data_IF_041474182944
#
_entry.id   IF_041474182944
#
_cell.length_a   1.000
_cell.length_b   1.000
_cell.length_c   1.000
_cell.angle_alpha   90.00
_cell.angle_beta   90.00
_cell.angle_gamma   90.00
#
_symmetry.space_group_name_H-M   'P 1'
#
loop_
_entity.id
_entity.type
_entity.pdbx_description
1 polymer ?
#
# COMPACT_ATOMS: atom_id res chain seq x y z
N UNK A 1 -1.58 62.25 38.70
CA UNK A 1 -1.21 63.15 37.92
C UNK A 1 -1.10 63.02 36.12
N UNK A 2 -2.10 63.42 35.78
CA UNK A 2 -1.75 63.79 34.36
C UNK A 2 -0.66 63.67 33.18
N UNK A 3 -1.10 63.53 32.10
CA UNK A 3 -2.23 64.22 31.16
C UNK A 3 -1.69 63.20 29.68
N UNK A 4 -2.82 62.78 29.19
CA UNK A 4 -3.88 63.39 28.00
C UNK A 4 -3.16 64.43 27.31
N UNK A 5 -2.77 64.07 25.60
CA UNK A 5 -3.57 64.88 24.69
C UNK A 5 -3.19 64.22 22.99
N UNK A 6 -3.90 63.85 22.54
CA UNK A 6 -5.00 64.04 21.21
C UNK A 6 -4.59 64.34 20.20
N UNK A 7 -5.09 63.48 18.91
CA UNK A 7 -5.39 64.04 17.93
C UNK A 7 -4.27 64.91 16.86
N UNK A 8 -4.49 63.72 15.30
CA UNK A 8 -5.47 64.32 14.33
C UNK A 8 -5.26 63.40 12.90
N UNK A 9 -5.99 63.18 12.58
CA UNK A 9 -6.94 62.62 10.86
C UNK A 9 -5.98 63.63 9.70
N UNK A 10 -6.28 62.87 8.76
CA UNK A 10 -6.03 63.23 7.69
C UNK A 10 -5.93 62.04 6.44
N UNK A 11 -7.40 61.72 6.24
CA UNK A 11 -8.25 61.14 4.93
C UNK A 11 -7.86 61.49 3.24
N UNK A 12 -7.36 60.96 2.53
CA UNK A 12 -7.44 61.04 1.15
C UNK A 12 -8.02 59.79 0.53
N UNK A 13 -8.66 59.45 -0.40
CA UNK A 13 -8.56 59.05 -1.77
C UNK A 13 -9.21 59.55 -2.43
N UNK A 14 -9.21 59.46 -3.60
CA UNK A 14 -8.51 58.39 -4.68
C UNK A 14 -8.33 59.03 -5.93
N UNK A 15 -7.53 58.67 -6.67
CA UNK A 15 -7.87 58.57 -8.22
C UNK A 15 -7.77 57.27 -8.74
N UNK A 16 -8.37 57.46 -10.02
CA UNK A 16 -9.07 56.25 -11.08
C UNK A 16 -8.22 56.42 -11.80
N UNK A 17 -7.72 55.78 -13.13
CA UNK A 17 -7.57 56.17 -14.36
C UNK A 17 -7.10 55.01 -14.91
N UNK A 18 -8.11 54.49 -16.08
CA UNK A 18 -8.60 53.97 -16.99
C UNK A 18 -7.39 54.22 -18.39
N UNK A 19 -6.90 53.41 -19.01
CA UNK A 19 -6.79 53.03 -20.51
C UNK A 19 -7.06 51.84 -20.86
N UNK A 20 -7.59 51.59 -22.04
CA UNK A 20 -8.09 50.33 -22.87
C UNK A 20 -7.07 51.11 -24.41
N UNK A 21 -7.15 50.14 -25.53
CA UNK A 21 -6.56 49.29 -25.66
C UNK A 21 -5.72 49.19 -27.01
N UNK A 22 -5.10 47.71 -27.50
CA UNK A 22 -4.79 47.41 -28.42
C UNK A 22 -3.61 47.53 -29.17
N UNK A 23 -2.47 47.45 -30.71
CA UNK A 23 -2.88 45.48 -31.07
C UNK A 23 -1.98 44.84 -31.71
N UNK A 24 -2.46 43.89 -32.17
CA UNK A 24 -1.45 43.15 -32.75
C UNK A 24 -0.96 42.96 -34.14
N UNK A 25 0.24 41.94 -34.22
CA UNK A 25 0.31 41.86 -35.36
C UNK A 25 1.20 40.36 -35.93
N UNK A 26 0.01 39.70 -36.88
CA UNK A 26 1.13 39.29 -37.78
C UNK A 26 1.56 38.10 -38.08
N UNK A 27 1.66 37.20 -37.67
CA UNK A 27 2.04 35.53 -38.91
C UNK A 27 4.22 35.89 -39.00
N UNK A 28 4.62 34.43 -38.92
CA UNK A 28 5.35 34.20 -39.71
C UNK A 28 5.69 33.00 -39.40
N UNK A 29 5.56 31.97 -40.28
CA UNK A 29 5.48 30.64 -40.48
C UNK A 29 7.07 30.24 -40.61
N UNK A 30 7.88 29.59 -39.76
CA UNK A 30 8.58 28.53 -40.54
C UNK A 30 8.91 27.24 -39.88
N UNK A 31 8.37 26.26 -41.16
CA UNK A 31 8.77 25.07 -40.82
C UNK A 31 9.70 24.53 -40.60
N UNK A 32 9.93 23.78 -39.54
CA UNK A 32 11.07 22.45 -39.39
C UNK A 32 10.20 21.38 -38.54
N UNK A 33 10.53 20.07 -39.52
CA UNK A 33 10.36 18.75 -39.35
C UNK A 33 11.06 18.21 -38.81
N UNK A 34 10.72 17.49 -37.28
CA UNK A 34 11.67 16.56 -36.72
C UNK A 34 10.80 15.85 -36.07
N UNK A 35 10.89 14.32 -36.02
CA UNK A 35 10.51 13.18 -35.75
C UNK A 35 9.49 12.94 -34.28
N UNK A 36 8.47 12.63 -34.41
CA UNK A 36 7.28 12.64 -33.24
C UNK A 36 6.70 11.58 -33.63
N UNK A 37 7.49 10.27 -33.76
CA UNK A 37 6.61 8.64 -33.74
C UNK A 37 6.77 7.90 -32.70
N UNK A 38 7.55 8.65 -31.25
CA UNK A 38 7.22 7.86 -30.38
C UNK A 38 6.36 8.22 -29.19
N UNK A 39 6.35 9.25 -29.29
CA UNK A 39 5.48 9.80 -28.36
C UNK A 39 3.87 9.91 -28.52
N UNK A 40 3.08 9.60 -29.71
CA UNK A 40 2.05 9.02 -29.79
C UNK A 40 1.66 7.70 -29.44
N UNK A 41 2.67 6.66 -29.62
CA UNK A 41 2.03 5.33 -29.44
C UNK A 41 1.36 5.34 -27.42
N UNK A 42 2.58 6.05 -27.13
CA UNK A 42 2.27 6.01 -25.21
C UNK A 42 1.25 6.82 -25.12
N UNK A 43 0.82 7.61 -25.66
CA UNK A 43 -0.41 8.45 -25.62
C UNK A 43 -2.15 7.33 -25.97
N UNK A 44 -1.81 7.11 -26.77
CA UNK A 44 -3.12 6.13 -27.03
C UNK A 44 -3.04 4.88 -26.17
N UNK A 45 -1.79 4.09 -25.77
CA UNK A 45 -2.10 3.28 -24.72
C UNK A 45 -2.60 4.00 -23.74
N UNK A 46 -1.81 5.53 -22.93
CA UNK A 46 -2.26 5.90 -21.60
C UNK A 46 -4.50 6.13 -21.79
N UNK A 47 -4.50 6.60 -23.10
CA UNK A 47 -6.18 7.47 -22.85
C UNK A 47 -6.66 6.08 -22.97
N UNK A 48 -6.39 4.61 -23.54
CA UNK A 48 -7.65 3.68 -22.78
C UNK A 48 -7.21 3.67 -21.86
N UNK A 49 -5.90 3.50 -21.07
CA UNK A 49 -6.09 3.15 -19.90
C UNK A 49 -7.06 3.68 -18.89
N UNK A 50 -6.60 5.09 -19.48
CA UNK A 50 -7.44 6.36 -18.34
C UNK A 50 -9.24 6.28 -18.45
N UNK A 51 -9.32 5.89 -19.65
CA UNK A 51 -10.97 5.59 -19.54
C UNK A 51 -11.67 4.19 -18.76
N UNK A 52 -10.66 3.38 -19.03
CA UNK A 52 -11.14 2.14 -18.09
C UNK A 52 -10.94 2.76 -16.22
N UNK A 53 -9.71 3.53 -16.05
CA UNK A 53 -9.77 4.08 -14.84
C UNK A 53 -10.58 5.07 -14.20
N UNK A 54 -10.85 5.91 -15.09
CA UNK A 54 -12.43 6.97 -14.39
C UNK A 54 -13.50 6.03 -14.22
N UNK A 55 -14.04 4.64 -15.36
CA UNK A 55 -15.27 4.09 -14.50
C UNK A 55 -14.97 3.22 -13.80
N UNK A 56 -13.68 2.71 -12.83
CA UNK A 56 -13.50 2.24 -11.48
C UNK A 56 -14.15 3.04 -10.80
N UNK A 57 -13.99 4.42 -10.44
CA UNK A 57 -14.37 5.67 -9.65
C UNK A 57 -15.90 6.40 -9.90
N UNK A 58 -16.35 5.45 -10.63
CA UNK A 58 -17.84 6.30 -11.13
C UNK A 58 -18.48 5.72 -10.35
N UNK A 59 -19.81 6.06 -9.43
CA UNK A 59 -20.55 4.77 -8.73
C UNK A 59 -21.76 4.52 -10.32
N UNK A 60 -21.97 3.41 -10.17
CA UNK A 60 -23.16 2.72 -10.95
C UNK A 60 -24.12 4.02 -11.25
N UNK A 61 -24.64 3.98 -12.59
CA UNK A 61 -25.93 4.89 -12.58
C UNK A 61 -26.65 3.94 -11.81
N UNK A 62 -27.94 4.52 -11.59
CA UNK A 62 -29.14 3.53 -10.82
C UNK A 62 -30.24 3.64 -12.12
N UNK A 63 -30.09 2.82 -12.87
CA UNK A 63 -31.17 1.77 -13.85
C UNK A 63 -32.31 2.55 -13.49
N UNK A 64 -33.10 2.46 -13.39
CA UNK A 64 -34.93 2.81 -12.76
C UNK A 64 -35.30 1.63 -12.88
N UNK A 65 -35.88 1.21 -12.37
CA UNK A 65 -36.67 -0.43 -12.49
C UNK A 65 -37.95 -0.05 -13.95
N UNK A 66 -37.49 -0.51 -14.76
CA UNK A 66 -38.97 -0.92 -15.58
C UNK A 66 -39.45 -2.26 -14.63
N UNK A 67 -40.61 -1.65 -14.85
CA UNK A 67 -41.92 -2.72 -14.39
C UNK A 67 -42.03 -3.96 -15.59
N UNK A 68 -42.18 -4.97 -15.87
CA UNK A 68 -42.78 -5.81 -16.53
C UNK A 68 -43.46 -7.10 -16.13
N UNK A 69 -44.72 -6.90 -15.32
CA UNK A 69 -45.08 -8.24 -14.88
C UNK A 69 -45.42 -9.30 -15.64
N UNK A 70 -45.15 -10.16 -15.77
CA UNK A 70 -45.64 -11.75 -15.99
C UNK A 70 -45.25 -12.52 -14.94
N UNK A 71 -47.12 -13.33 -14.71
CA UNK A 71 -46.75 -14.63 -13.54
C UNK A 71 -46.88 -16.04 -14.42
N UNK A 72 -46.59 -16.96 -13.15
CA UNK A 72 -46.81 -18.48 -13.69
C UNK A 72 -45.67 -19.03 -13.38
N UNK A 73 -45.52 -20.32 -12.42
CA UNK A 73 -46.33 -21.26 -11.49
C UNK A 73 -45.59 -22.19 -11.57
N UNK A 74 -45.33 -22.86 -10.34
CA UNK A 74 -45.35 -24.51 -10.69
C UNK A 74 -43.80 -25.07 -10.17
N UNK A 75 -44.33 -25.12 -8.16
CA UNK A 75 -43.26 -26.63 -7.58
C UNK A 75 -42.67 -27.69 -8.57
N UNK A 76 -42.15 -28.29 -7.84
CA UNK A 76 -42.16 -29.47 -7.07
C UNK A 76 -40.96 -30.12 -6.39
N UNK A 77 -40.83 -30.50 -5.47
CA UNK A 77 -39.77 -30.77 -4.79
C UNK A 77 -39.45 -32.71 -5.55
N UNK A 78 -38.51 -33.32 -5.45
CA UNK A 78 -38.01 -34.70 -5.38
C UNK A 78 -36.74 -35.05 -4.44
N UNK A 79 -36.96 -35.57 -3.19
CA UNK A 79 -35.73 -36.16 -2.67
C UNK A 79 -35.40 -37.49 -3.32
N UNK A 80 -34.46 -38.34 -3.38
CA UNK A 80 -34.23 -39.47 -2.55
C UNK A 80 -32.76 -39.92 -3.03
N UNK A 81 -31.53 -40.24 -2.33
CA UNK A 81 -30.89 -41.22 -1.00
C UNK A 81 -30.67 -42.75 -2.77
N UNK A 82 -29.26 -43.08 -2.48
CA UNK A 82 -29.06 -44.78 -1.82
C UNK A 82 -27.63 -44.90 -2.41
N UNK A 83 -27.46 -45.42 -1.62
CA UNK A 83 -25.69 -46.34 -1.24
C UNK A 83 -26.06 -47.18 -2.49
N UNK A 84 -24.57 -47.58 -2.57
CA UNK A 84 -23.94 -48.96 -2.55
C UNK A 84 -22.14 -49.43 -3.15
N UNK A 85 -21.83 -50.07 -1.93
CA UNK A 85 -20.55 -50.60 -1.77
C UNK A 85 -20.13 -51.67 -3.01
N UNK A 86 -18.67 -51.52 -3.05
CA UNK A 86 -18.25 -52.91 -4.05
C UNK A 86 -16.90 -52.82 -4.06
N UNK A 87 -16.01 -54.32 -3.60
CA UNK A 87 -14.75 -54.23 -3.21
C UNK A 87 -14.08 -54.61 -4.46
N UNK A 88 -12.61 -55.38 -4.13
CA UNK A 88 -12.04 -56.09 -4.57
C UNK A 88 -11.28 -55.49 -5.81
N UNK A 89 -10.18 -56.12 -6.44
CA UNK A 89 -8.82 -57.02 -5.68
C UNK A 89 -8.08 -56.78 -6.17
N UNK A 90 -6.82 -56.83 -5.76
CA UNK A 90 -5.53 -57.80 -6.40
C UNK A 90 -4.61 -57.71 -7.66
N UNK A 91 -3.57 -57.09 -8.36
CA UNK A 91 -2.34 -58.15 -7.88
C UNK A 91 -1.07 -57.40 -8.58
N UNK A 92 -0.11 -57.59 -7.72
CA UNK A 92 1.33 -58.04 -7.97
C UNK A 92 1.77 -57.64 -9.18
N UNK A 93 3.18 -56.83 -8.76
CA UNK A 93 4.59 -57.15 -9.90
C UNK A 93 5.55 -56.61 -9.34
N UNK A 94 6.71 -57.25 -8.37
CA UNK A 94 7.82 -57.01 -8.05
C UNK A 94 8.96 -56.66 -8.90
N UNK A 95 10.32 -56.01 -8.42
CA UNK A 95 12.02 -56.15 -8.01
C UNK A 95 12.41 -54.69 -8.39
N UNK A 96 13.31 -54.74 -7.58
CA UNK A 96 14.42 -55.19 -6.84
C UNK A 96 15.33 -53.98 -7.43
N UNK A 97 16.14 -53.51 -5.80
CA UNK A 97 17.73 -53.42 -5.53
C UNK A 97 17.92 -51.79 -5.13
N UNK A 98 17.83 -52.16 -3.59
CA UNK A 98 19.36 -52.27 -2.90
C UNK A 98 20.43 -51.15 -2.88
N UNK A 99 19.89 -50.62 -1.92
CA UNK A 99 22.10 -50.41 -1.40
C UNK A 99 21.36 -49.29 0.22
N UNK A 100 21.33 -49.89 1.65
CA UNK A 100 21.91 -49.30 2.59
C UNK A 100 22.59 -48.45 2.82
N UNK A 101 21.98 -47.56 4.06
CA UNK A 101 22.90 -46.60 4.93
C UNK A 101 21.63 -46.72 5.99
N UNK A 102 21.69 -47.44 7.12
CA UNK A 102 20.90 -47.33 8.52
C UNK A 102 21.71 -45.94 9.03
N UNK A 103 20.81 -44.72 8.87
CA UNK A 103 21.40 -43.91 10.06
C UNK A 103 20.32 -44.01 11.23
N UNK A 104 19.71 -43.77 12.49
CA UNK A 104 18.96 -44.14 13.13
C UNK A 104 18.40 -42.79 13.12
N UNK A 105 16.93 -42.63 12.98
CA UNK A 105 16.04 -41.34 13.03
C UNK A 105 16.20 -41.28 14.40
N UNK A 106 17.16 -39.98 14.80
CA UNK A 106 16.70 -38.85 15.84
C UNK A 106 15.90 -37.84 15.02
N UNK A 107 14.31 -37.96 15.82
CA UNK A 107 13.24 -36.97 15.80
C UNK A 107 14.20 -35.75 15.30
N UNK A 108 13.85 -35.41 14.38
CA UNK A 108 14.07 -34.01 13.68
C UNK A 108 12.75 -33.37 14.05
N UNK A 109 12.48 -33.09 14.89
CA UNK A 109 11.52 -31.20 15.54
C UNK A 109 12.17 -30.66 14.27
N UNK A 110 11.16 -30.41 13.28
CA UNK A 110 11.14 -29.55 12.35
C UNK A 110 11.45 -27.88 13.56
N UNK A 111 12.69 -27.36 13.47
CA UNK A 111 12.65 -25.71 14.38
C UNK A 111 11.79 -25.16 13.40
N UNK A 112 10.52 -24.60 13.89
CA UNK A 112 9.56 -23.36 13.85
C UNK A 112 10.35 -22.58 14.19
N UNK A 113 10.93 -21.29 13.94
CA UNK A 113 11.59 -19.89 14.00
C UNK A 113 10.99 -19.97 15.55
N UNK A 114 11.83 -20.20 16.56
CA UNK A 114 11.25 -19.94 17.52
C UNK A 114 11.24 -18.22 18.20
N UNK A 115 9.68 -18.26 17.37
CA UNK A 115 9.06 -16.55 18.36
C UNK A 115 9.23 -16.80 19.82
N UNK A 116 9.87 -15.73 20.32
CA UNK A 116 10.11 -15.27 21.63
C UNK A 116 8.90 -14.90 22.51
N UNK A 117 8.47 -15.80 23.40
CA UNK A 117 7.03 -15.29 24.22
C UNK A 117 7.29 -14.50 25.24
N UNK A 118 7.41 -13.28 25.20
CA UNK A 118 8.00 -12.46 26.06
C UNK A 118 6.61 -12.79 26.95
N UNK A 119 7.14 -12.25 28.66
CA UNK A 119 6.15 -12.23 29.61
C UNK A 119 5.55 -10.91 30.11
N UNK A 120 4.69 -10.52 30.98
CA UNK A 120 4.15 -9.39 31.11
C UNK A 120 5.21 -8.47 31.95
N UNK A 121 6.06 -9.19 32.77
CA UNK A 121 7.05 -8.30 33.86
C UNK A 121 8.43 -8.04 32.76
N UNK A 122 8.52 -8.67 31.25
CA UNK A 122 9.10 -7.98 30.40
C UNK A 122 8.72 -6.96 29.78
N UNK A 123 7.81 -6.85 29.09
CA UNK A 123 6.97 -5.77 28.76
C UNK A 123 7.57 -4.50 29.37
N UNK A 124 6.84 -4.91 31.20
CA UNK A 124 6.22 -3.72 31.86
C UNK A 124 8.01 -3.43 32.33
N UNK A 125 8.79 -3.96 32.54
CA UNK A 125 10.31 -3.09 32.11
C UNK A 125 10.85 -2.46 31.28
N UNK A 126 10.37 -3.08 30.20
CA UNK A 126 10.97 -2.35 28.61
C UNK A 126 10.01 -1.25 28.54
N UNK A 127 8.64 -1.17 28.96
CA UNK A 127 8.03 0.30 28.98
C UNK A 127 7.65 1.28 29.82
N UNK A 128 8.63 0.63 31.08
CA UNK A 128 8.53 1.27 32.50
C UNK A 128 7.23 1.35 32.58
N UNK A 129 6.06 0.25 32.60
CA UNK A 129 4.90 0.02 32.91
C UNK A 129 3.93 0.93 32.18
N UNK A 130 4.37 0.79 30.81
CA UNK A 130 3.49 1.83 29.43
C UNK A 130 3.45 3.10 29.67
N UNK A 131 5.00 3.88 30.12
CA UNK A 131 4.38 5.21 30.14
C UNK A 131 4.30 6.04 29.54
N UNK A 132 3.19 6.69 29.47
CA UNK A 132 2.96 7.96 28.64
C UNK A 132 3.91 8.34 27.29
N UNK A 133 4.79 8.39 28.34
CA UNK A 133 5.90 9.40 27.57
C UNK A 133 6.17 8.32 26.82
N UNK A 134 6.61 7.49 27.08
CA UNK A 134 7.04 5.96 25.92
C UNK A 134 6.05 5.46 24.66
N UNK A 135 4.59 6.11 24.38
CA UNK A 135 4.09 6.09 23.18
C UNK A 135 4.29 7.01 22.26
N UNK A 136 4.87 6.21 21.40
CA UNK A 136 4.71 6.93 19.75
C UNK A 136 3.52 6.45 18.98
N UNK A 137 2.42 6.15 19.01
CA UNK A 137 1.81 5.75 18.24
C UNK A 137 0.40 5.58 18.98
N UNK A 138 -1.32 5.60 18.45
CA UNK A 138 -2.41 4.90 18.59
C UNK A 138 -3.03 4.92 17.67
N UNK A 139 -3.72 3.78 17.43
CA UNK A 139 -4.62 3.68 16.19
C UNK A 139 -5.60 3.04 16.47
N UNK A 140 -6.32 2.16 15.12
CA UNK A 140 -7.60 1.13 15.21
C UNK A 140 -7.45 -0.43 15.92
N UNK A 141 -6.14 -0.62 15.83
CA UNK A 141 -5.28 -1.69 16.64
C UNK A 141 -4.94 -1.15 18.14
N UNK A 142 -4.72 -0.72 18.41
CA UNK A 142 -3.92 -0.55 19.53
C UNK A 142 -3.16 0.57 19.73
N UNK A 143 -2.23 0.47 20.96
CA UNK A 143 -1.20 1.69 21.05
C UNK A 143 -0.40 1.17 21.15
N UNK A 144 0.90 1.92 20.49
CA UNK A 144 2.05 1.28 20.53
C UNK A 144 2.92 2.36 21.02
N UNK A 145 4.61 1.63 21.75
CA UNK A 145 4.71 2.22 22.89
C UNK A 145 6.78 1.86 22.36
N UNK A 146 7.46 3.23 22.41
CA UNK A 146 8.90 2.58 22.84
C UNK A 146 9.23 1.78 23.38
N UNK A 147 10.33 0.92 23.86
CA UNK A 147 10.95 0.07 24.86
C UNK A 147 12.38 -0.29 24.47
N UNK A 148 12.70 -1.04 25.66
CA UNK A 148 14.03 -1.09 25.60
C UNK A 148 14.13 -2.47 26.56
N UNK A 149 14.92 -3.81 25.68
CA UNK A 149 15.06 -4.73 26.20
C UNK A 149 16.36 -4.80 26.90
N UNK A 150 16.82 -6.28 27.47
CA UNK A 150 17.39 -6.13 28.64
C UNK A 150 18.91 -6.07 27.89
N UNK A 151 18.95 -6.38 26.75
CA UNK A 151 20.13 -6.35 25.87
C UNK A 151 20.61 -4.80 25.39
N UNK A 152 19.81 -4.33 25.51
CA UNK A 152 19.65 -2.99 24.99
C UNK A 152 19.18 -2.36 23.87
N UNK A 153 18.42 -3.64 23.35
CA UNK A 153 17.68 -3.81 21.97
C UNK A 153 16.30 -2.55 22.26
N UNK A 154 16.36 -1.78 20.76
CA UNK A 154 15.17 -1.07 20.79
C UNK A 154 13.71 -1.40 20.41
N UNK A 155 12.72 -2.01 21.14
CA UNK A 155 11.72 -1.92 20.50
C UNK A 155 10.39 -1.48 20.33
N UNK A 156 9.30 -1.28 19.41
CA UNK A 156 8.07 -0.86 19.24
C UNK A 156 7.37 -2.26 19.72
N UNK A 157 6.73 -1.87 21.23
CA UNK A 157 5.59 -3.33 21.30
C UNK A 157 4.23 -2.28 21.54
N UNK A 158 3.58 -3.38 20.35
CA UNK A 158 2.41 -2.81 20.35
C UNK A 158 0.89 -3.50 20.80
N UNK A 159 0.60 -2.70 21.79
CA UNK A 159 -0.51 -3.32 22.66
C UNK A 159 -1.82 -3.09 22.23
N UNK A 160 -2.42 -4.38 21.74
CA UNK A 160 -4.02 -4.21 20.98
C UNK A 160 -4.78 -3.51 22.44
N UNK A 161 -6.09 -2.92 21.81
CA UNK A 161 -7.38 -2.58 22.59
C UNK A 161 -7.69 -3.53 23.19
N UNK A 162 -8.17 -3.46 24.50
CA UNK A 162 -9.10 -4.70 25.13
C UNK A 162 -10.22 -4.13 24.90
N UNK A 163 -10.90 -4.55 23.88
CA UNK A 163 -12.39 -4.83 23.41
C UNK A 163 -13.29 -5.86 24.15
N UNK A 164 -13.68 -6.05 24.77
CA UNK A 164 -14.95 -7.45 25.37
C UNK A 164 -15.85 -7.77 24.19
N UNK A 165 -15.95 -7.03 23.20
CA UNK A 165 -17.01 -7.63 21.84
C UNK A 165 -16.05 -7.87 20.92
N UNK A 166 -15.41 -7.24 20.64
CA UNK A 166 -14.64 -7.78 19.20
C UNK A 166 -14.16 -8.30 19.31
N UNK A 167 -14.22 -9.64 18.67
CA UNK A 167 -13.90 -11.13 18.54
C UNK A 167 -13.08 -11.18 17.03
N UNK A 168 -13.03 -10.67 16.66
CA UNK A 168 -12.39 -9.74 15.12
C UNK A 168 -10.60 -9.00 15.66
N UNK A 169 -10.40 -8.68 16.71
CA UNK A 169 -9.10 -8.58 17.24
C UNK A 169 -8.34 -9.44 17.38
N UNK A 170 -8.69 -10.19 18.17
CA UNK A 170 -7.99 -12.28 18.49
C UNK A 170 -7.90 -12.49 17.02
N UNK A 171 -8.45 -12.52 15.72
CA UNK A 171 -8.23 -12.91 14.50
C UNK A 171 -7.11 -12.12 13.66
N UNK A 172 -7.06 -10.53 13.91
CA UNK A 172 -6.58 -9.72 13.48
C UNK A 172 -4.43 -10.03 14.24
N UNK A 173 -4.63 -10.29 15.40
CA UNK A 173 -3.70 -10.61 16.08
C UNK A 173 -3.06 -12.18 15.91
N UNK A 174 -3.68 -13.04 15.55
CA UNK A 174 -2.73 -13.92 15.46
C UNK A 174 -2.83 -14.20 13.52
N UNK A 175 -3.16 -13.54 12.86
CA UNK A 175 -2.69 -13.21 11.96
C UNK A 175 -1.50 -12.40 11.65
N UNK A 176 -0.89 -11.30 12.60
CA UNK A 176 -0.02 -10.67 12.56
C UNK A 176 1.21 -11.45 13.46
N UNK A 177 0.93 -12.63 14.39
CA UNK A 177 2.12 -13.31 14.24
C UNK A 177 2.07 -14.47 13.48
N UNK A 178 1.14 -14.80 12.88
CA UNK A 178 1.56 -15.92 12.01
C UNK A 178 2.60 -15.61 10.78
N UNK A 179 2.22 -13.92 10.14
CA UNK A 179 2.81 -13.46 9.06
C UNK A 179 3.74 -13.35 9.63
N UNK A 180 4.39 -12.48 10.76
CA UNK A 180 5.64 -11.76 11.32
C UNK A 180 6.61 -13.25 11.70
N UNK A 181 5.74 -14.11 11.92
CA UNK A 181 6.60 -15.33 12.55
C UNK A 181 7.65 -15.97 11.37
N UNK A 182 7.10 -15.83 10.01
CA UNK A 182 7.39 -16.27 8.79
C UNK A 182 8.48 -15.62 7.90
N UNK A 183 8.94 -14.47 8.29
CA UNK A 183 9.25 -13.34 7.55
C UNK A 183 10.55 -12.70 8.32
N UNK A 184 11.72 -12.87 7.50
CA UNK A 184 12.59 -11.77 7.81
C UNK A 184 13.22 -11.41 6.30
N UNK A 185 13.36 -9.85 6.54
CA UNK A 185 13.44 -8.85 5.01
C UNK A 185 14.03 -7.75 6.17
N UNK A 186 15.62 -7.31 4.82
CA UNK A 186 15.43 -6.05 5.38
C UNK A 186 14.55 -4.94 5.56
N UNK A 187 14.26 -5.07 4.51
CA UNK A 187 12.71 -4.07 3.88
C UNK A 187 11.42 -4.08 4.97
N UNK A 188 11.07 -5.29 6.18
CA UNK A 188 9.94 -5.24 6.81
C UNK A 188 10.75 -5.01 7.88
N UNK A 189 9.45 -5.17 8.97
CA UNK A 189 10.14 -4.78 10.30
C UNK A 189 10.14 -6.28 10.82
N UNK A 190 11.18 -6.64 11.73
CA UNK A 190 11.75 -7.54 12.14
C UNK A 190 10.39 -7.96 14.09
N UNK A 191 10.07 -9.39 13.57
CA UNK A 191 9.67 -9.62 14.53
C UNK A 191 10.47 -10.16 15.59
N UNK A 192 10.36 -9.73 17.00
CA UNK A 192 11.17 -10.34 18.23
C UNK A 192 10.32 -11.10 19.00
N UNK A 193 9.07 -11.36 18.92
CA UNK A 193 7.80 -12.26 19.78
C UNK A 193 6.27 -11.40 20.09
N UNK A 194 6.27 -12.33 20.73
CA UNK A 194 4.72 -12.03 21.02
C UNK A 194 4.27 -11.85 23.15
N UNK A 195 3.16 -11.40 23.26
CA UNK A 195 2.79 -11.80 24.26
C UNK A 195 1.29 -12.51 24.09
N UNK A 196 0.32 -13.60 24.28
CA UNK A 196 -0.66 -13.63 24.64
C UNK A 196 -1.01 -13.96 26.00
N UNK A 197 -1.78 -13.24 26.97
CA UNK A 197 -2.05 -13.47 28.00
C UNK A 197 -3.67 -13.17 28.49
N UNK A 198 -4.26 -13.78 29.07
CA UNK A 198 -5.50 -13.40 29.46
C UNK A 198 -6.01 -12.36 28.34
N UNK A 199 -6.31 -11.13 28.37
CA UNK A 199 -7.08 -10.35 27.42
C UNK A 199 -5.62 -9.12 26.87
N UNK A 200 -4.83 -9.23 27.75
CA UNK A 200 -3.16 -9.03 26.71
C UNK A 200 -3.31 -9.18 25.55
N UNK A 201 -2.88 -9.29 24.45
CA UNK A 201 -2.62 -9.23 23.24
C UNK A 201 -1.49 -8.13 22.73
N UNK A 202 -0.08 -8.06 22.73
CA UNK A 202 1.01 -7.55 22.47
C UNK A 202 1.86 -8.90 21.84
N UNK A 203 2.68 -7.97 20.27
CA UNK A 203 3.44 -7.46 19.34
C UNK A 203 4.76 -6.68 19.81
N UNK A 204 6.17 -7.52 19.93
CA UNK A 204 7.17 -7.10 20.18
C UNK A 204 7.97 -7.22 18.83
N UNK A 205 8.07 -5.83 17.73
CA UNK A 205 8.64 -5.51 16.72
C UNK A 205 10.14 -4.78 16.80
N UNK A 206 10.78 -4.66 15.62
CA UNK A 206 11.69 -3.74 15.73
C UNK A 206 11.15 -2.21 15.86
N UNK A 207 12.10 -1.55 16.49
CA UNK A 207 11.39 -0.19 16.60
C UNK A 207 12.55 0.78 15.38
N UNK A 208 11.75 1.25 14.86
CA UNK A 208 12.58 2.20 13.71
C UNK A 208 11.98 3.66 13.54
N UNK A 209 13.28 4.55 14.01
CA UNK A 209 13.41 5.74 14.69
C UNK A 209 12.35 6.76 14.04
N UNK A 210 12.96 6.89 12.64
CA UNK A 210 12.51 8.16 11.65
C UNK A 210 10.89 8.29 11.70
N UNK A 211 10.19 7.55 11.70
CA UNK A 211 8.52 7.64 11.55
C UNK A 211 8.42 7.27 10.47
N UNK A 212 6.82 7.46 10.17
CA UNK A 212 6.50 7.15 8.87
C UNK A 212 6.82 8.00 7.30
N UNK A 213 6.40 7.09 6.60
CA UNK A 213 6.65 7.95 5.48
C UNK A 213 5.77 8.93 5.16
N UNK A 214 4.35 8.85 6.02
CA UNK A 214 3.20 9.70 5.63
C UNK A 214 3.40 11.50 6.24
N UNK A 215 4.25 10.93 7.58
CA UNK A 215 4.65 12.24 8.10
C UNK A 215 5.97 12.89 7.48
N UNK A 216 6.71 12.04 7.17
CA UNK A 216 7.43 12.92 5.84
C UNK A 216 7.39 13.49 4.62
N UNK A 217 5.82 12.85 4.26
CA UNK A 217 5.33 13.62 3.15
C UNK A 217 4.79 14.57 3.09
N UNK A 218 4.60 14.90 4.55
CA UNK A 218 3.38 15.85 4.81
C UNK A 218 4.14 17.20 5.80
N UNK A 219 5.31 16.40 5.98
CA UNK A 219 6.71 17.49 6.41
C UNK A 219 6.72 17.86 7.61
N UNK A 220 6.16 16.99 8.53
CA UNK A 220 6.01 17.08 10.02
C UNK A 220 7.69 17.34 11.23
N UNK A 221 8.11 16.65 10.32
CA UNK A 221 10.05 16.93 10.76
C UNK A 221 10.31 18.38 9.87
N UNK A 222 10.30 19.01 9.02
CA UNK A 222 10.34 20.29 8.51
C UNK A 222 11.39 19.57 6.99
N UNK A 223 11.71 18.45 7.17
CA UNK A 223 12.61 18.02 5.89
C UNK A 223 11.95 17.44 5.24
N UNK A 224 12.35 17.94 3.67
CA UNK A 224 11.34 17.69 2.29
C UNK A 224 12.81 16.20 1.62
N UNK A 225 11.83 15.38 1.64
CA UNK A 225 12.32 14.12 0.54
C UNK A 225 12.46 14.42 -0.73
N UNK A 226 13.84 14.11 -1.49
CA UNK A 226 13.87 14.48 -2.52
C UNK A 226 13.26 13.62 -3.91
N UNK A 227 13.20 13.68 -4.57
CA UNK A 227 12.76 12.51 -5.47
C UNK A 227 13.28 11.47 -5.74
N UNK A 228 15.21 11.77 -5.20
CA UNK A 228 15.87 10.65 -5.49
C UNK A 228 15.62 9.64 -3.81
N UNK A 229 15.32 10.21 -3.02
CA UNK A 229 15.09 9.36 -1.77
C UNK A 229 13.12 8.88 -1.90
N UNK A 230 12.36 9.33 -2.46
CA UNK A 230 11.27 8.77 -2.70
C UNK A 230 11.03 7.51 -3.88
N UNK A 231 12.23 7.70 -4.32
CA UNK A 231 12.70 6.29 -5.78
C UNK A 231 13.19 5.20 -4.56
N UNK A 232 13.91 5.18 -3.95
CA UNK A 232 14.22 4.63 -3.27
C UNK A 232 13.40 4.17 -2.22
N UNK A 233 13.09 4.38 -1.12
CA UNK A 233 11.43 4.43 -0.98
C UNK A 233 10.55 3.52 -1.46
N UNK A 234 10.09 3.35 -2.77
CA UNK A 234 9.35 2.92 -3.66
C UNK A 234 10.25 1.72 -3.99
N UNK A 235 11.11 1.69 -3.99
CA UNK A 235 12.34 0.28 -4.57
C UNK A 235 12.11 -0.77 -3.33
N UNK A 236 12.30 0.40 -2.30
CA UNK A 236 12.89 -0.66 -0.97
C UNK A 236 11.36 -1.62 -0.61
N UNK A 237 10.05 -0.95 -0.62
CA UNK A 237 8.93 -1.18 -0.37
C UNK A 237 8.46 -2.36 -1.62
N UNK A 238 8.98 -2.36 -2.85
CA UNK A 238 8.47 -3.06 -3.72
C UNK A 238 9.19 -3.93 -3.57
N UNK A 239 10.18 -4.03 -3.25
CA UNK A 239 11.39 -5.55 -2.31
C UNK A 239 10.87 -6.45 -1.71
N UNK A 240 10.36 -5.30 -0.58
CA UNK A 240 9.60 -6.09 0.41
C UNK A 240 8.20 -6.84 0.21
N UNK A 241 7.49 -6.40 -0.68
CA UNK A 241 6.51 -6.73 -1.15
C UNK A 241 7.13 -8.08 -2.03
N UNK A 242 7.50 -7.82 -2.80
CA UNK A 242 7.90 -8.84 -4.11
C UNK A 242 8.26 -10.04 -3.24
N UNK A 243 9.03 -10.10 -1.84
CA UNK A 243 9.58 -11.19 -0.53
C UNK A 243 7.89 -11.73 -0.27
N UNK A 244 7.69 -10.52 0.03
CA UNK A 244 5.97 -11.62 0.63
C UNK A 244 5.83 -12.34 -0.16
N UNK A 245 5.59 -11.97 -1.72
CA UNK A 245 4.74 -12.84 -2.68
C UNK A 245 5.37 -13.79 -3.14
N UNK A 246 6.75 -13.92 -3.06
CA UNK A 246 7.34 -14.46 -4.05
C UNK A 246 8.44 -15.84 -3.03
N UNK A 247 9.25 -15.39 -2.16
CA UNK A 247 10.42 -15.95 -1.33
C UNK A 247 9.37 -16.28 0.05
N UNK A 248 8.50 -16.33 0.04
CA UNK A 248 8.05 -17.12 1.60
C UNK A 248 7.52 -18.31 0.93
N UNK A 249 7.44 -19.50 2.07
CA UNK A 249 7.03 -20.88 1.88
C UNK A 249 5.36 -20.85 1.28
N UNK A 250 4.61 -20.07 1.76
CA UNK A 250 3.50 -19.81 1.21
C UNK A 250 3.02 -18.05 1.00
N UNK A 251 2.82 -17.57 -0.25
CA UNK A 251 2.79 -15.94 -0.44
C UNK A 251 1.72 -15.64 0.38
N UNK A 252 2.33 -14.19 1.03
CA UNK A 252 1.37 -13.46 2.23
C UNK A 252 1.26 -11.96 1.48
N UNK A 253 -0.08 -11.94 0.80
CA UNK A 253 -0.49 -10.35 0.74
C UNK A 253 -1.04 -9.93 2.10
N UNK A 254 -0.28 -8.73 2.19
CA UNK A 254 -0.20 -7.95 3.18
C UNK A 254 -1.54 -7.07 3.18
N UNK A 255 -2.38 -6.77 2.57
CA UNK A 255 -3.91 -5.97 2.40
C UNK A 255 -3.75 -4.62 3.25
N UNK A 256 -2.67 -3.92 3.74
CA UNK A 256 -2.82 -2.55 4.41
C UNK A 256 -1.20 -1.52 3.82
N UNK A 257 -0.77 -1.78 2.52
CA UNK A 257 -0.01 -1.05 2.13
C UNK A 257 -0.43 0.51 1.87
N UNK A 258 -0.05 1.15 2.74
CA UNK A 258 0.20 2.62 2.55
C UNK A 258 1.38 3.38 2.93
N UNK A 259 1.42 4.51 2.97
CA UNK A 259 2.75 5.48 2.94
C UNK A 259 2.72 5.80 5.26
N UNK A 260 0.96 5.51 6.10
CA UNK A 260 1.34 5.12 7.05
C UNK A 260 1.48 3.72 7.84
N UNK A 261 2.06 2.86 7.22
CA UNK A 261 2.88 1.39 7.37
C UNK A 261 3.93 1.45 6.54
N UNK A 262 4.72 2.76 5.94
CA UNK A 262 6.16 2.65 5.59
C UNK A 262 6.88 3.10 6.71
N UNK A 263 7.68 2.67 7.71
CA UNK A 263 8.44 3.19 8.58
C UNK A 263 9.70 3.62 7.78
N UNK A 264 10.63 4.52 8.23
CA UNK A 264 11.84 5.14 7.98
C UNK A 264 12.89 4.99 8.52
N UNK A 265 14.10 3.99 8.47
CA UNK A 265 15.37 4.66 9.30
C UNK A 265 15.73 5.80 9.53
N UNK A 266 16.94 5.90 10.10
CA UNK A 266 17.86 7.29 9.89
C UNK A 266 18.56 7.31 8.65
N UNK A 267 18.69 6.08 7.65
CA UNK A 267 19.19 6.61 6.17
C UNK A 267 17.97 6.21 5.20
N UNK A 268 16.89 6.83 5.82
CA UNK A 268 15.60 7.15 4.92
C UNK A 268 15.43 5.91 4.01
N UNK A 269 16.02 4.62 4.54
CA UNK A 269 15.26 3.23 4.16
C UNK A 269 13.62 2.70 4.54
N UNK A 270 13.63 2.17 3.68
CA UNK A 270 12.27 1.97 3.91
C UNK A 270 11.78 0.62 5.25
N UNK A 271 11.04 0.57 5.87
CA UNK A 271 10.24 -0.44 6.55
C UNK A 271 9.17 -1.17 6.55
N UNK A 272 8.10 -2.22 5.83
CA UNK A 272 7.17 -2.35 5.40
C UNK A 272 6.48 -2.70 7.28
N UNK A 273 5.55 -2.07 7.53
CA UNK A 273 4.85 -2.74 9.24
C UNK A 273 3.29 -2.87 9.01
N UNK A 274 2.88 -3.17 10.24
CA UNK A 274 1.49 -3.31 10.38
C UNK A 274 1.03 -5.08 9.74
N UNK A 275 1.11 -5.72 10.35
CA UNK A 275 0.97 -7.15 9.47
C UNK A 275 -0.95 -7.59 9.67
N UNK A 276 -1.48 -6.79 10.65
CA UNK A 276 -2.32 -7.47 10.99
C UNK A 276 -3.41 -7.79 10.31
N UNK A 277 -3.54 -7.03 8.77
CA UNK A 277 -4.60 -7.47 8.15
C UNK A 277 -4.11 -8.93 7.26
N UNK A 278 -2.66 -8.91 7.20
CA UNK A 278 -1.80 -10.13 6.40
C UNK A 278 -2.62 -11.57 5.89
N UNK A 279 -2.64 -12.14 5.27
CA UNK A 279 -3.05 -13.38 4.99
C UNK A 279 -1.96 -13.91 3.96
N UNK A 280 -2.26 -15.64 4.40
CA UNK A 280 -1.36 -16.36 3.45
C UNK A 280 -2.52 -16.43 2.35
N UNK A 281 -1.89 -16.60 1.05
CA UNK A 281 -2.55 -16.38 -0.14
C UNK A 281 -2.83 -18.36 -0.27
N UNK A 282 -3.93 -18.14 -1.28
CA UNK A 282 -4.24 -19.52 -1.18
C UNK A 282 -2.94 -20.36 -1.79
N UNK A 283 -2.61 -21.98 -1.48
CA UNK A 283 -1.99 -23.09 -2.03
C UNK A 283 -2.13 -23.07 -3.70
N UNK A 284 -1.20 -22.83 -4.31
CA UNK A 284 -1.23 -23.44 -6.02
C UNK A 284 -1.84 -24.99 -5.66
N UNK A 285 -1.42 -25.42 -5.02
CA UNK A 285 -1.72 -27.07 -4.93
C UNK A 285 -3.28 -27.43 -4.63
N UNK A 286 -4.48 -26.12 -4.45
CA UNK A 286 -5.51 -26.33 -3.51
C UNK A 286 -6.35 -25.90 -5.06
N UNK A 287 -5.66 -25.64 -6.14
CA UNK A 287 -6.20 -25.03 -7.35
C UNK A 287 -6.64 -24.33 -6.67
N UNK A 288 -6.86 -22.99 -6.19
CA UNK A 288 -7.82 -21.58 -5.94
C UNK A 288 -6.63 -20.50 -6.31
N UNK A 289 -7.03 -19.99 -7.12
CA UNK A 289 -7.00 -19.04 -7.68
C UNK A 289 -6.53 -17.57 -6.36
N UNK A 290 -7.26 -17.61 -5.81
CA UNK A 290 -7.74 -16.08 -4.81
C UNK A 290 -8.14 -16.88 -3.29
N UNK A 291 -7.97 -15.71 -2.26
CA UNK A 291 -8.55 -16.05 -1.10
C UNK A 291 -9.55 -15.27 -0.81
N UNK A 292 -10.84 -15.74 -0.49
CA UNK A 292 -12.54 -15.82 -0.25
C UNK A 292 -12.42 -15.25 0.92
N UNK A 293 -12.57 -13.40 1.33
CA UNK A 293 -12.49 -13.21 3.15
C UNK A 293 -13.14 -11.65 2.94
N UNK A 294 -13.68 -11.50 4.50
CA UNK A 294 -13.66 -10.12 4.15
C UNK A 294 -13.00 -9.13 3.68
N UNK A 295 -13.56 -8.24 3.18
CA UNK A 295 -12.63 -6.67 2.84
C UNK A 295 -12.32 -6.07 4.33
N UNK A 296 -11.18 -5.88 3.89
CA UNK A 296 -9.96 -5.49 4.96
C UNK A 296 -9.15 -4.40 4.41
N UNK A 297 -8.49 -3.41 4.55
CA UNK A 297 -7.76 -2.42 4.19
C UNK A 297 -8.27 -0.88 4.76
N UNK A 298 -7.08 0.18 3.95
CA UNK A 298 -7.76 1.44 4.15
C UNK A 298 -8.39 2.02 3.08
N UNK A 299 -9.14 3.09 3.05
CA UNK A 299 -10.10 3.58 2.12
C UNK A 299 -8.64 4.42 1.29
N UNK A 300 -9.04 4.35 0.11
CA UNK A 300 -8.29 5.35 -1.20
C UNK A 300 -6.75 4.18 -1.39
N UNK A 301 -6.80 3.25 -0.55
CA UNK A 301 -5.64 2.30 -1.22
C UNK A 301 -6.51 1.11 -1.33
N UNK A 302 -7.70 0.57 -0.89
CA UNK A 302 -8.46 -0.46 -1.53
C UNK A 302 -8.50 -1.10 -2.49
N UNK A 303 -8.27 -2.19 -3.65
CA UNK A 303 -8.29 -2.71 -4.46
C UNK A 303 -9.81 -2.36 -4.56
N UNK A 304 -10.44 -2.17 -5.60
CA UNK A 304 -12.12 -2.12 -6.12
C UNK A 304 -12.52 -3.12 -6.63
N UNK A 305 -11.44 -3.88 -7.24
CA UNK A 305 -11.87 -5.82 -7.63
C UNK A 305 -12.35 -6.43 -6.75
N UNK A 306 -10.84 -6.16 -5.86
CA UNK A 306 -11.14 -7.04 -4.16
C UNK A 306 -12.54 -6.39 -3.63
N UNK A 307 -12.14 -5.45 -3.44
CA UNK A 307 -14.24 -5.03 -3.06
C UNK A 307 -15.64 -5.52 -3.59
N UNK A 308 -15.07 -5.29 -4.53
CA UNK A 308 -16.41 -5.80 -5.88
C UNK A 308 -16.39 -7.46 -5.75
N UNK A 309 -15.43 -8.39 -5.86
CA UNK A 309 -15.83 -9.56 -5.40
C UNK A 309 -15.46 -10.44 -4.61
N UNK A 310 -15.13 -9.91 -3.52
CA UNK A 310 -14.10 -10.49 -1.97
C UNK A 310 -12.93 -11.55 -2.45
N UNK A 311 -12.88 -11.66 -3.89
CA UNK A 311 -11.55 -12.36 -4.25
C UNK A 311 -10.18 -11.53 -4.10
N UNK A 312 -9.22 -11.79 -2.49
CA UNK A 312 -7.91 -11.74 -2.59
C UNK A 312 -7.08 -12.04 -3.08
N UNK A 313 -6.13 -11.84 -3.90
CA UNK A 313 -4.62 -12.01 -4.24
C UNK A 313 -3.61 -11.13 -4.37
N UNK A 314 -2.46 -11.33 -4.76
CA UNK A 314 -1.18 -10.68 -4.90
C UNK A 314 -1.61 -9.66 -5.57
N UNK A 315 -2.34 -9.29 -6.55
CA UNK A 315 -2.74 -8.14 -7.10
C UNK A 315 -3.45 -6.84 -6.30
N UNK A 316 -3.62 -7.12 -5.32
CA UNK A 316 -4.25 -6.76 -4.27
C UNK A 316 -3.29 -5.43 -3.89
N UNK A 317 -1.99 -5.75 -3.34
CA UNK A 317 -1.18 -5.10 -3.10
C UNK A 317 -0.12 -4.65 -3.78
N UNK A 318 -0.66 -5.00 -5.15
CA UNK A 318 0.03 -4.19 -6.58
C UNK A 318 -1.00 -2.95 -6.70
N UNK A 319 -2.15 -3.04 -6.61
CA UNK A 319 -3.03 -1.96 -6.50
C UNK A 319 -2.71 -0.84 -5.33
N UNK A 320 -3.03 -1.06 -4.24
CA UNK A 320 -2.30 -0.50 -3.23
C UNK A 320 -0.78 0.24 -3.33
N UNK A 321 0.07 -0.16 -3.80
CA UNK A 321 1.46 0.01 -4.04
C UNK A 321 1.61 1.26 -5.19
N UNK A 322 0.21 0.75 -6.53
CA UNK A 322 0.48 1.97 -7.17
C UNK A 322 -0.04 3.32 -6.89
N UNK A 323 -1.30 3.31 -5.72
CA UNK A 323 -1.81 4.38 -5.15
C UNK A 323 -0.85 5.38 -4.29
N UNK A 324 0.11 4.09 -3.85
CA UNK A 324 1.54 4.93 -2.70
C UNK A 324 2.16 5.66 -3.92
N UNK A 325 2.67 4.95 -4.95
CA UNK A 325 3.63 5.86 -6.08
C UNK A 325 2.68 6.95 -6.50
N UNK A 326 1.74 7.33 -6.88
CA UNK A 326 0.59 8.15 -6.56
C UNK A 326 0.83 9.39 -5.61
N UNK A 327 0.86 8.99 -4.32
CA UNK A 327 1.47 9.89 -3.12
C UNK A 327 2.68 10.00 -3.27
N UNK A 328 3.86 9.28 -3.41
CA UNK A 328 5.15 9.63 -3.25
C UNK A 328 5.43 10.75 -4.22
N UNK A 329 4.77 11.13 -5.03
CA UNK A 329 5.18 11.86 -6.37
C UNK A 329 4.28 13.30 -5.90
N UNK A 330 2.47 13.13 -5.54
CA UNK A 330 2.23 14.30 -5.28
C UNK A 330 2.05 15.05 -3.86
N UNK A 331 2.63 14.36 -3.13
CA UNK A 331 2.52 14.33 -1.34
C UNK A 331 1.42 14.77 -1.24
N UNK A 332 0.12 14.15 -1.94
CA UNK A 332 -1.29 14.29 -1.09
C UNK A 332 -1.44 12.72 -0.78
N UNK A 333 -2.57 13.07 -0.02
CA UNK A 333 -3.03 11.77 0.83
C UNK A 333 -3.95 11.42 -0.45
N UNK A 334 -4.49 10.31 -0.78
CA UNK A 334 -5.00 9.18 -1.15
C UNK A 334 -6.81 9.97 -1.69
N UNK A 335 -7.36 10.13 -0.66
CA UNK A 335 -8.58 10.85 -0.34
C UNK A 335 -8.24 12.27 0.22
N UNK A 336 -8.89 13.48 -0.37
CA UNK A 336 -8.29 14.56 -0.33
C UNK A 336 -9.82 15.08 -0.16
N UNK A 337 -10.35 15.27 1.28
CA UNK A 337 -11.78 15.53 1.45
C UNK A 337 -12.22 17.15 1.28
N UNK A 338 -11.23 17.70 1.34
CA UNK A 338 -11.18 19.10 0.96
C UNK A 338 -11.43 19.90 -0.05
N UNK A 339 -10.80 19.10 -1.12
CA UNK A 339 -10.96 19.69 -2.58
C UNK A 339 -11.40 19.27 -3.33
N UNK A 340 -12.42 20.07 -4.15
CA UNK A 340 -13.27 20.07 -5.67
C UNK A 340 -13.17 18.23 -5.50
N UNK A 341 -14.33 17.97 -6.17
CA UNK A 341 -15.09 16.39 -6.39
C UNK A 341 -14.44 15.99 -7.26
N UNK A 342 -13.25 16.51 -8.40
CA UNK A 342 -12.63 15.95 -9.51
C UNK A 342 -11.24 15.80 -8.86
N UNK A 343 -10.96 16.26 -7.87
CA UNK A 343 -9.57 16.67 -7.23
C UNK A 343 -9.47 15.43 -5.53
N UNK A 344 -10.75 15.01 -5.41
CA UNK A 344 -10.66 14.68 -3.95
C UNK A 344 -10.12 13.15 -4.22
N UNK A 345 -10.22 12.48 -5.28
CA UNK A 345 -9.26 10.90 -4.99
C UNK A 345 -8.10 11.58 -5.78
N UNK A 346 -7.09 11.42 -5.41
CA UNK A 346 -5.66 12.13 -5.52
C UNK A 346 -5.26 10.84 -6.78
N UNK A 347 -5.30 10.04 -7.03
CA UNK A 347 -5.04 8.62 -8.29
C UNK A 347 -6.21 9.55 -9.51
N UNK A 348 -7.31 9.72 -9.14
CA UNK A 348 -7.97 9.85 -9.94
C UNK A 348 -7.47 11.23 -10.55
N UNK A 349 -7.13 12.03 -9.95
CA UNK A 349 -6.98 13.89 -10.77
C UNK A 349 -5.54 13.58 -11.11
N UNK A 350 -4.37 12.32 -10.83
CA UNK A 350 -3.19 12.59 -11.12
C UNK A 350 -3.06 11.48 -12.40
N UNK A 351 -4.11 10.84 -12.82
CA UNK A 351 -3.77 10.29 -13.93
C UNK A 351 -4.53 11.07 -15.11
N UNK A 352 -5.77 12.18 -14.76
CA UNK A 352 -6.50 13.03 -15.66
C UNK A 352 -5.43 13.99 -15.99
N UNK A 353 -4.34 14.43 -15.00
CA UNK A 353 -3.57 15.52 -15.49
C UNK A 353 -2.43 14.82 -16.37
N UNK A 354 -1.92 13.27 -16.17
CA UNK A 354 -0.72 12.85 -17.08
C UNK A 354 -2.13 12.60 -18.19
N UNK A 355 -2.47 12.18 -18.69
CA UNK A 355 -3.34 12.07 -20.13
C UNK A 355 -3.03 13.49 -20.65
N UNK A 356 -3.64 14.10 -19.98
CA UNK A 356 -4.01 15.70 -20.80
C UNK A 356 -2.47 15.83 -20.96
N UNK A 357 -0.97 15.63 -20.57
CA UNK A 357 -0.12 16.37 -20.91
C UNK A 357 0.77 16.81 -20.41
N UNK A 358 -0.10 17.18 -19.03
CA UNK A 358 0.63 18.04 -17.62
C UNK A 358 0.56 17.94 -16.44
N UNK A 359 1.29 16.88 -16.81
CA UNK A 359 2.26 15.61 -15.48
C UNK A 359 3.38 16.17 -14.27
N UNK A 360 3.73 17.48 -15.10
CA UNK A 360 4.32 18.17 -14.33
C UNK A 360 3.91 18.73 -13.10
N UNK A 361 2.43 19.50 -13.62
CA UNK A 361 1.96 19.89 -12.73
C UNK A 361 1.00 19.53 -11.42
N UNK A 362 0.98 17.51 -11.23
CA UNK A 362 1.55 17.63 -10.06
C UNK A 362 2.25 16.74 -9.26
N UNK A 363 3.52 17.40 -9.78
CA UNK A 363 4.52 16.93 -9.03
C UNK A 363 4.23 17.78 -7.51
N UNK A 364 4.88 17.49 -6.24
CA UNK A 364 4.83 17.41 -4.88
C UNK A 364 5.21 18.98 -5.17
N UNK A 365 4.15 20.09 -4.82
CA UNK A 365 5.26 21.49 -4.66
C UNK A 365 6.27 21.77 -4.14
N UNK A 366 6.25 21.05 -2.79
CA UNK A 366 7.78 21.15 -2.43
C UNK A 366 9.02 20.30 -3.26
N UNK A 367 8.95 19.84 -4.18
CA UNK A 367 9.60 19.56 -5.03
C UNK A 367 10.34 19.98 -6.26
N UNK A 368 11.59 20.22 -6.45
CA UNK A 368 12.33 21.22 -7.97
C UNK A 368 11.09 20.44 -9.46
N UNK A 369 10.86 21.82 -9.91
CA UNK A 369 10.44 21.19 -11.51
C UNK A 369 11.50 20.92 -12.52
N UNK A 370 12.62 20.55 -12.32
CA UNK A 370 13.34 19.92 -13.24
C UNK A 370 13.18 19.12 -14.35
N UNK A 371 13.88 19.29 -15.58
CA UNK A 371 13.49 18.50 -16.63
C UNK A 371 13.54 16.42 -16.16
N UNK A 372 14.59 16.86 -14.89
CA UNK A 372 14.76 15.42 -14.74
C UNK A 372 13.07 14.82 -13.66
N UNK A 373 13.31 15.62 -12.95
CA UNK A 373 12.08 15.45 -12.18
C UNK A 373 10.33 15.26 -12.93
N UNK A 374 10.76 15.80 -14.13
CA UNK A 374 9.42 16.15 -15.00
C UNK A 374 9.56 14.53 -15.48
N UNK A 375 10.59 13.97 -16.06
CA UNK A 375 10.70 12.73 -16.74
C UNK A 375 10.88 11.46 -15.75
N UNK A 376 11.15 11.52 -14.81
CA UNK A 376 11.05 10.65 -13.85
C UNK A 376 9.40 10.40 -12.91
N UNK A 377 8.77 11.52 -12.92
CA UNK A 377 7.34 11.51 -12.68
C UNK A 377 6.79 11.04 -13.72
N UNK A 378 6.82 11.16 -14.81
CA UNK A 378 5.92 10.57 -16.15
C UNK A 378 6.24 9.55 -16.46
N UNK A 379 7.18 8.51 -15.79
CA UNK A 379 7.91 6.83 -16.05
C UNK A 379 7.29 7.01 -14.85
N UNK A 380 7.41 7.42 -13.44
CA UNK A 380 6.54 6.34 -12.32
C UNK A 380 4.84 6.78 -12.42
N UNK A 381 4.34 7.64 -13.08
CA UNK A 381 2.71 7.78 -13.09
C UNK A 381 2.44 6.58 -14.20
N UNK A 382 3.19 6.37 -15.22
CA UNK A 382 3.04 5.38 -16.24
C UNK A 382 2.95 3.61 -15.74
N UNK A 383 3.84 4.06 -14.30
CA UNK A 383 4.15 2.40 -14.03
C UNK A 383 2.51 2.30 -12.87
N UNK A 384 2.12 3.14 -12.04
CA UNK A 384 1.54 3.55 -11.19
C UNK A 384 -0.05 3.29 -11.80
N UNK A 385 -0.34 4.12 -13.24
CA UNK A 385 -1.02 3.76 -14.00
C UNK A 385 -1.38 1.68 -14.48
N UNK A 386 -0.24 1.92 -14.79
CA UNK A 386 -0.04 -0.36 -14.74
C UNK A 386 -0.80 -0.94 -13.30
N UNK A 387 0.04 -0.13 -12.38
CA UNK A 387 -0.58 -1.16 -10.96
C UNK A 387 -2.24 -0.81 -10.50
N UNK A 388 -2.50 0.03 -10.99
CA UNK A 388 -3.85 0.39 -10.58
C UNK A 388 -5.16 0.21 -11.85
N UNK A 389 -4.48 -0.72 -12.43
CA UNK A 389 -5.34 -1.61 -13.78
C UNK A 389 -6.70 -1.84 -13.28
N UNK A 390 -7.94 -1.55 -14.22
CA UNK A 390 -9.29 -1.86 -14.01
C UNK A 390 -9.08 -3.92 -13.05
N UNK A 391 -8.85 -4.15 -13.85
CA UNK A 391 -8.91 -6.05 -13.92
C UNK A 391 -7.36 -6.20 -13.16
N UNK A 392 -7.16 -6.87 -11.96
CA UNK A 392 -6.17 -7.71 -11.51
C UNK A 392 -5.35 -8.48 -12.28
N UNK A 393 -5.41 -8.97 -13.38
CA UNK A 393 -4.89 -9.83 -14.64
C UNK A 393 -3.68 -8.73 -15.58
N UNK A 394 -4.00 -7.42 -15.44
CA UNK A 394 -3.52 -6.46 -16.17
C UNK A 394 -2.62 -5.57 -15.78
N UNK A 395 -2.40 -6.15 -14.01
CA UNK A 395 -1.39 -5.16 -13.26
C UNK A 395 -0.74 -6.07 -13.26
N UNK A 396 1.10 -5.37 -13.38
CA UNK A 396 2.61 -6.03 -13.01
C UNK A 396 2.32 -6.47 -11.97
N UNK A 397 3.47 -7.94 -11.82
CA UNK A 397 4.05 -8.35 -10.68
C UNK A 397 5.01 -7.15 -9.75
N UNK A 398 4.85 -7.04 -8.69
CA UNK A 398 5.57 -6.48 -7.74
C UNK A 398 7.05 -6.85 -8.14
N UNK A 399 7.81 -8.07 -8.33
CA UNK A 399 8.94 -7.93 -8.81
C UNK A 399 9.13 -7.11 -10.45
N UNK A 400 8.58 -7.07 -11.40
CA UNK A 400 8.54 -6.85 -12.47
C UNK A 400 8.27 -4.87 -11.89
N UNK A 401 7.17 -3.89 -10.58
CA UNK A 401 7.45 -2.60 -10.66
C UNK A 401 8.63 -2.80 -10.22
N UNK A 402 9.89 -3.25 -8.67
CA UNK A 402 10.74 -3.06 -8.78
C UNK A 402 11.87 -2.66 -9.85
N UNK A 403 12.03 -3.95 -10.65
CA UNK A 403 12.93 -3.80 -11.69
C UNK A 403 12.81 -2.10 -12.39
N UNK A 404 11.12 -1.90 -13.03
CA UNK A 404 10.87 -0.49 -13.52
C UNK A 404 11.28 0.66 -12.72
N UNK A 405 11.07 0.35 -11.56
CA UNK A 405 11.86 1.36 -10.71
C UNK A 405 13.26 1.58 -10.49
N UNK A 406 13.58 0.73 -10.43
CA UNK A 406 15.45 0.48 -10.59
C UNK A 406 16.03 1.38 -11.95
N UNK A 407 15.21 1.18 -13.09
CA UNK A 407 15.86 1.45 -14.10
C UNK A 407 15.65 3.33 -14.51
N UNK A 408 14.15 3.58 -13.38
CA UNK A 408 13.59 5.16 -13.60
C UNK A 408 14.56 5.67 -12.53
N UNK A 409 15.19 4.95 -11.43
CA UNK A 409 16.13 6.13 -10.62
C UNK A 409 17.41 5.58 -11.49
N UNK A 410 17.91 4.52 -11.96
CA UNK A 410 19.51 4.82 -12.50
C UNK A 410 19.11 6.17 -13.95
N UNK A 411 18.38 6.01 -14.85
CA UNK A 411 17.65 7.04 -15.31
C UNK A 411 17.87 8.43 -14.70
N UNK A 412 17.53 8.57 -14.03
CA UNK A 412 17.20 9.92 -12.86
C UNK A 412 18.81 10.18 -12.36
N UNK A 413 19.33 9.35 -12.31
CA UNK A 413 21.19 9.55 -11.85
C UNK A 413 22.30 10.20 -12.55
N UNK A 414 21.92 9.73 -13.93
CA UNK A 414 22.14 9.79 -15.02
C UNK A 414 21.83 10.88 -16.12
N UNK A 415 21.26 11.78 -15.30
CA UNK A 415 20.11 13.29 -15.70
C UNK A 415 20.81 14.31 -14.80
N UNK A 416 21.12 13.84 -13.33
CA UNK A 416 21.51 14.81 -12.37
C UNK A 416 23.29 15.25 -12.06
N UNK A 417 24.14 14.40 -13.27
CA UNK A 417 25.28 14.61 -13.46
C UNK A 417 25.56 14.99 -14.92
#
# INVERSE_FOLDING_TARGET
>A
MYGSRKDSSGSRTPERVSYSPSPSPSSYSTNSSQSSSGRSRVRTAARSVAGVFVACFTPPEEEAPHHSSSAFGGSDAFSSTSDVSGASDSTDGKRLHRSIYTVKSDSTHSKEPASIKFTMADINKATKNFSPVLKVGQGGFGTVYKGQLQDGTLVAIKRAKKSMYDKNLGGEFQSEIQALSKVEHLNLVKCYGYLEQGDERIVVVEYVPNGTLREHLECFNGNVLSLDSRLDIAIDVAHAITYLHTYTDHPIIHRDIKSSNILLTDKLRAKVADFGFARLAADAESGKTHVSTQVKGTAGYLDPEYLRTYQLTEKSDVYSFGILLVELVTGRRPIEAKRELDERITARWAMKKYTDGVAISILDPKLEKSDANGLALEKILELALQCVAAHRRNRPTMRRCAEVLWNIRKDYKEQLV
#
